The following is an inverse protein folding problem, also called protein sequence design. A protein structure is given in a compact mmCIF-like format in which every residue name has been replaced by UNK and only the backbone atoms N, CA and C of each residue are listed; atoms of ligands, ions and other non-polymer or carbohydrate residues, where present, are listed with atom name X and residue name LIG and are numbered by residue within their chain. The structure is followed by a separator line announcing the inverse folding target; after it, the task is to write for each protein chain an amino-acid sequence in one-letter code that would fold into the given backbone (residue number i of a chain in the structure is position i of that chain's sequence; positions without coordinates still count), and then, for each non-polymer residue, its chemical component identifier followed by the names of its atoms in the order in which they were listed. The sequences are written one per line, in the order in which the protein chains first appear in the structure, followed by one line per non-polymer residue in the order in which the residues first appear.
data_IF_458493950486
#
_entry.id   IF_458493950486
#
_cell.length_a   1.000
_cell.length_b   1.000
_cell.length_c   1.000
_cell.angle_alpha   90.00
_cell.angle_beta   90.00
_cell.angle_gamma   90.00
#
_symmetry.space_group_name_H-M   'P 1'
#
loop_
_entity.id
_entity.type
_entity.pdbx_description
1 polymer ?
#
# COMPACT_ATOMS: atom_id res chain seq x y z
N UNK A 1 16.54 3.73 1.08
CA UNK A 1 16.16 4.81 0.28
C UNK A 1 16.27 6.02 0.89
N UNK A 2 16.98 6.94 0.52
CA UNK A 2 17.18 8.08 0.68
C UNK A 2 16.02 8.70 0.03
N UNK A 3 15.97 10.13 1.27
CA UNK A 3 14.28 11.18 0.61
C UNK A 3 14.09 11.19 -0.67
N UNK A 4 15.44 11.72 -1.40
CA UNK A 4 15.47 11.62 -2.93
C UNK A 4 14.82 10.69 -3.61
N UNK A 5 15.76 9.73 -3.21
CA UNK A 5 15.36 8.36 -3.82
C UNK A 5 13.75 7.89 -3.67
N UNK A 6 13.01 8.03 -2.42
CA UNK A 6 11.90 7.70 -2.29
C UNK A 6 10.74 8.77 -3.09
N UNK A 7 11.10 9.53 -3.32
CA UNK A 7 10.13 11.20 -4.03
C UNK A 7 10.65 10.66 -5.41
N UNK A 8 11.43 10.11 -5.82
CA UNK A 8 11.67 9.73 -7.39
C UNK A 8 10.96 7.97 -7.24
N UNK A 9 10.95 7.48 -6.32
CA UNK A 9 10.30 6.06 -6.25
C UNK A 9 8.94 6.13 -6.38
N UNK A 10 8.42 7.34 -5.45
CA UNK A 10 6.82 7.68 -5.69
C UNK A 10 6.33 8.28 -6.89
N UNK A 11 7.50 9.36 -7.68
CA UNK A 11 7.03 9.75 -8.85
C UNK A 11 6.61 8.82 -9.71
N UNK A 12 7.71 8.07 -9.84
CA UNK A 12 7.70 6.36 -11.14
C UNK A 12 6.79 5.59 -11.01
N UNK A 13 6.95 5.13 -9.78
CA UNK A 13 5.82 4.36 -9.01
C UNK A 13 4.33 4.24 -8.59
N UNK A 14 4.24 5.40 -7.95
CA UNK A 14 3.03 5.93 -7.08
C UNK A 14 1.94 5.20 -8.27
N UNK A 15 1.75 6.24 -9.25
CA UNK A 15 0.69 5.94 -10.15
C UNK A 15 0.02 4.35 -10.64
N UNK A 16 1.13 3.56 -10.55
CA UNK A 16 0.54 1.96 -10.82
C UNK A 16 0.34 1.64 -9.94
N UNK A 17 0.70 1.60 -8.62
CA UNK A 17 0.61 1.52 -7.08
C UNK A 17 -0.90 1.68 -6.95
N UNK A 18 -1.25 2.96 -7.10
CA UNK A 18 -2.65 3.66 -7.30
C UNK A 18 -3.65 3.11 -8.27
N UNK A 19 -3.22 2.52 -9.09
CA UNK A 19 -4.08 1.77 -10.03
C UNK A 19 -4.15 0.38 -9.45
N UNK A 20 -3.17 -0.34 -9.29
CA UNK A 20 -3.46 -1.38 -8.35
C UNK A 20 -4.49 -1.29 -7.24
N UNK A 21 -4.32 -0.46 -6.00
CA UNK A 21 -5.16 -0.78 -5.63
C UNK A 21 -6.47 -0.60 -5.91
N UNK A 22 -6.91 0.50 -6.96
CA UNK A 22 -8.05 0.48 -7.05
C UNK A 22 -8.43 -1.01 -7.29
N UNK A 23 -7.79 -1.59 -8.56
CA UNK A 23 -8.13 -2.89 -9.16
C UNK A 23 -9.01 -3.51 -7.81
N UNK A 24 -7.68 -4.03 -6.74
CA UNK A 24 -7.91 -4.66 -5.88
C UNK A 24 -8.91 -4.59 -4.86
N UNK A 25 -9.52 -3.28 -4.63
CA UNK A 25 -10.09 -2.93 -3.94
C UNK A 25 -11.75 -2.82 -4.61
N UNK A 26 -11.72 -2.70 -6.35
CA UNK A 26 -12.70 -2.47 -7.04
C UNK A 26 -13.35 -0.88 -6.60
N UNK A 27 -12.84 -0.32 -5.73
CA UNK A 27 -13.66 0.80 -5.31
C UNK A 27 -12.67 2.10 -5.52
N UNK A 28 -13.21 3.32 -6.03
CA UNK A 28 -12.17 4.42 -6.29
C UNK A 28 -11.61 4.86 -5.11
N UNK A 29 -12.75 5.06 -4.15
CA UNK A 29 -12.10 5.64 -2.41
C UNK A 29 -11.53 4.73 -1.82
N UNK A 30 -12.12 3.25 -1.98
CA UNK A 30 -11.27 2.35 -0.86
C UNK A 30 -10.03 2.40 -1.57
N UNK A 31 -9.67 2.32 -2.81
CA UNK A 31 -8.55 1.86 -3.68
C UNK A 31 -7.74 3.56 -3.32
N UNK A 32 -7.91 4.51 -3.57
CA UNK A 32 -7.55 5.63 -3.09
C UNK A 32 -6.93 5.83 -1.18
N UNK A 33 -7.77 5.24 -0.44
CA UNK A 33 -7.53 5.05 0.87
C UNK A 33 -6.33 4.29 1.05
N UNK A 34 -6.73 3.18 0.79
CA UNK A 34 -5.74 2.02 0.38
C UNK A 34 -3.63 2.50 0.13
N UNK A 35 -4.05 3.24 -0.79
CA UNK A 35 -3.13 3.65 -1.46
C UNK A 35 -2.22 4.45 -0.44
N UNK A 36 -2.75 5.47 0.59
CA UNK A 36 -2.46 6.63 1.50
C UNK A 36 -1.65 5.49 2.59
N UNK A 37 -2.62 4.56 3.07
CA UNK A 37 -2.09 3.42 4.05
C UNK A 37 -0.59 2.96 3.64
N UNK A 38 -0.83 2.30 2.35
CA UNK A 38 0.70 1.82 1.60
C UNK A 38 1.74 3.14 1.99
N UNK A 39 1.72 4.16 0.94
CA UNK A 39 2.38 4.69 1.32
C UNK A 39 3.06 5.61 2.69
N UNK A 40 2.25 5.60 3.40
CA UNK A 40 2.45 5.62 4.81
C UNK A 40 3.31 4.72 5.52
N UNK A 41 3.14 3.44 5.19
CA UNK A 41 3.94 2.75 5.65
C UNK A 41 4.98 2.55 5.38
N UNK A 42 5.26 2.84 3.45
CA UNK A 42 6.69 2.82 3.19
C UNK A 42 7.55 3.91 3.30
N UNK A 43 7.02 5.03 3.83
CA UNK A 43 7.13 6.49 4.09
C UNK A 43 8.26 5.96 5.42
N UNK A 44 7.54 5.48 6.46
CA UNK A 44 7.93 4.90 8.10
C UNK A 44 9.32 4.06 8.10
N UNK A 45 8.90 2.75 6.52
CA UNK A 45 10.15 2.26 6.30
C UNK A 45 11.02 2.15 5.13
N UNK A 46 11.08 3.60 4.88
CA UNK A 46 11.85 4.02 3.60
C UNK A 46 13.08 3.65 3.81
N UNK A 47 13.67 3.80 5.18
CA UNK A 47 15.36 3.56 6.11
C UNK A 47 15.78 2.38 6.11
N UNK A 48 14.63 1.74 5.82
CA UNK A 48 15.19 0.12 5.36
C UNK A 48 14.90 0.07 4.14
N UNK A 49 14.61 0.70 2.99
CA UNK A 49 14.31 0.09 1.86
C UNK A 49 15.43 0.49 0.67
N UNK A 50 16.15 -0.26 0.43
CA UNK A 50 16.88 -0.49 -0.57
C UNK A 50 17.14 -0.27 -2.25
N UNK A 51 17.27 0.91 -2.90
CA UNK A 51 17.20 1.36 -4.07
C UNK A 51 17.25 0.06 -5.06
N UNK A 52 18.41 -1.04 -4.70
CA UNK A 52 18.28 -2.64 -5.43
C UNK A 52 17.34 -2.89 -5.15
N UNK A 53 16.64 -3.23 -4.52
CA UNK A 53 15.31 -4.23 -4.15
C UNK A 53 14.19 -3.52 -4.82
N UNK A 54 13.26 -4.55 -5.61
CA UNK A 54 12.29 -4.03 -6.69
C UNK A 54 11.24 -3.47 -5.36
N UNK A 55 11.00 -2.36 -5.24
CA UNK A 55 10.50 -1.68 -4.08
C UNK A 55 8.96 -1.39 -4.90
N UNK A 56 8.64 -1.32 -5.88
CA UNK A 56 7.48 -1.37 -6.81
C UNK A 56 6.65 -2.81 -6.00
N UNK A 57 7.26 -3.91 -6.37
CA UNK A 57 6.79 -5.29 -6.18
C UNK A 57 6.23 -5.49 -4.56
N UNK A 58 7.13 -5.14 -3.76
CA UNK A 58 7.41 -4.40 -2.12
C UNK A 58 6.01 -3.45 -2.07
N UNK A 59 5.30 -3.11 -2.75
CA UNK A 59 4.57 -1.93 -2.69
C UNK A 59 3.76 -2.30 -2.56
N UNK A 60 3.01 -3.06 -3.82
CA UNK A 60 2.18 -3.58 -3.89
C UNK A 60 1.78 -5.04 -3.24
N UNK A 61 3.07 -5.72 -2.33
CA UNK A 61 2.81 -7.00 -1.51
C UNK A 61 1.89 -6.08 -0.31
N UNK A 62 2.40 -5.08 0.25
CA UNK A 62 2.03 -4.09 1.51
C UNK A 62 0.81 -3.56 1.01
N UNK A 63 0.61 -3.32 -0.26
CA UNK A 63 -1.37 -3.08 -0.46
C UNK A 63 -1.89 -4.56 -0.33
N UNK A 64 -1.15 -5.80 -0.93
CA UNK A 64 -2.02 -6.35 -0.60
C UNK A 64 -2.47 -7.01 0.66
N UNK A 65 -1.57 -7.02 1.59
CA UNK A 65 -1.92 -7.46 2.88
C UNK A 65 -2.39 -6.36 3.65
N UNK A 66 -2.15 -5.13 3.53
CA UNK A 66 -3.32 -4.07 4.18
C UNK A 66 -4.60 -4.47 3.94
N UNK A 67 -4.96 -4.53 2.85
CA UNK A 67 -6.21 -5.38 1.87
C UNK A 67 -6.56 -6.61 2.90
N UNK A 68 -5.90 -7.55 3.00
CA UNK A 68 -6.41 -8.85 3.16
C UNK A 68 -6.81 -8.32 4.90
N UNK A 69 -5.74 -7.29 5.33
CA UNK A 69 -6.17 -7.50 7.10
C UNK A 69 -7.01 -6.26 7.45
N UNK A 70 -7.13 -5.81 6.74
CA UNK A 70 -8.72 -5.05 6.78
C UNK A 70 -9.81 -5.44 6.37
N UNK A 71 -10.05 -6.48 5.17
CA UNK A 71 -11.18 -7.54 5.22
C UNK A 71 -11.45 -8.35 6.68
N UNK A 72 -10.62 -9.37 6.97
CA UNK A 72 -10.34 -9.45 8.26
C UNK A 72 -10.91 -9.37 9.48
N UNK A 73 -10.23 -7.69 9.81
CA UNK A 73 -10.90 -7.38 10.64
C UNK A 73 -12.60 -6.42 10.47
N UNK A 74 -12.79 -6.59 8.98
CA UNK A 74 -14.38 -6.32 8.85
C UNK A 74 -15.18 -7.41 8.98
N UNK A 75 -14.48 -8.98 8.92
CA UNK A 75 -15.22 -10.04 9.17
C UNK A 75 -15.31 -10.53 10.77
N UNK A 76 -13.81 -9.93 11.27
CA UNK A 76 -14.35 -9.83 12.46
C UNK A 76 -15.33 -9.44 13.78
N UNK A 77 -15.29 -8.22 13.15
CA UNK A 77 -16.28 -6.88 13.70
C UNK A 77 -17.25 -7.68 13.45
N UNK A 78 -17.70 -8.05 12.47
CA UNK A 78 -19.06 -8.63 12.16
C UNK A 78 -19.69 -9.05 13.17
N UNK A 79 -18.85 -10.33 13.57
CA UNK A 79 -18.51 -12.20 14.34
C UNK A 79 -19.03 -11.12 15.80
N UNK A 80 -17.95 -10.20 16.19
CA UNK A 80 -18.52 -9.56 17.59
C UNK A 80 -19.67 -9.17 18.26
N UNK A 81 -20.24 -8.26 16.69
CA UNK A 81 -21.43 -7.88 16.55
C UNK A 81 -22.88 -8.98 17.48
N UNK A 82 -22.67 -9.53 17.25
CA UNK A 82 -23.51 -11.13 17.03
C UNK A 82 -22.93 -11.45 18.39
#
# INVERSE_FOLDING_TARGET
MSDTEFELFVMNAGPDILRFCRIITNNKEQGDELYQDAMVLLLEKRASLKAEQNSKSYALSVAVLLWKNKKKKYANRKCRVR
#
